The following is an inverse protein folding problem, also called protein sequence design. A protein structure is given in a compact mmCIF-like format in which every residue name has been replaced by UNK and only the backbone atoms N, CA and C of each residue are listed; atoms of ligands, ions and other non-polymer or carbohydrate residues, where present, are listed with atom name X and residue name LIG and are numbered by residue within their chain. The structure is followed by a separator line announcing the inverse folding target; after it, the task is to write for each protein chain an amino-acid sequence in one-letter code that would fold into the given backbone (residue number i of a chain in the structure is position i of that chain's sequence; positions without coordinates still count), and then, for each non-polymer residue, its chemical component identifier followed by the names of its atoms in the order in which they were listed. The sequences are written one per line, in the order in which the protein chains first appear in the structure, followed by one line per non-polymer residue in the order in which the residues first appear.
data_IF_122504342848
#
_entry.id   IF_122504342848
#
_cell.length_a   1.000
_cell.length_b   1.000
_cell.length_c   1.000
_cell.angle_alpha   90.00
_cell.angle_beta   90.00
_cell.angle_gamma   90.00
#
_symmetry.space_group_name_H-M   'P 1'
#
loop_
_entity.id
_entity.type
_entity.pdbx_description
1 polymer ?
#
# COMPACT_ATOMS: atom_id res chain seq x y z
N UNK A 1 -22.54 -1.71 -2.89
CA UNK A 1 -22.88 -0.25 -2.96
C UNK A 1 -22.01 0.26 -1.60
N UNK A 2 -21.10 1.41 -1.48
CA UNK A 2 -21.10 1.66 0.21
C UNK A 2 -21.79 2.66 0.58
N UNK A 3 -22.36 2.44 1.51
CA UNK A 3 -23.10 3.28 2.78
C UNK A 3 -22.99 4.52 2.51
N UNK A 4 -23.53 5.80 2.08
CA UNK A 4 -23.22 6.91 2.55
C UNK A 4 -22.80 7.98 3.73
N UNK A 5 -23.69 7.25 4.84
CA UNK A 5 -23.79 7.61 5.79
C UNK A 5 -21.73 7.46 6.85
N UNK A 6 -21.80 5.79 5.69
CA UNK A 6 -20.19 5.30 5.93
C UNK A 6 -19.21 6.10 5.14
N UNK A 7 -19.19 6.96 3.97
CA UNK A 7 -18.19 7.41 3.70
C UNK A 7 -18.06 9.05 3.90
N UNK A 8 -19.28 8.94 4.22
CA UNK A 8 -19.17 10.59 5.48
C UNK A 8 -18.38 10.46 6.35
N UNK A 9 -18.72 9.56 7.42
CA UNK A 9 -18.21 9.31 8.64
C UNK A 9 -16.82 9.44 8.25
N UNK A 10 -15.81 8.35 7.55
CA UNK A 10 -15.13 7.71 6.99
C UNK A 10 -13.90 9.17 6.61
N UNK A 11 -14.95 9.99 5.79
CA UNK A 11 -14.15 11.67 5.53
C UNK A 11 -14.01 12.48 6.38
N UNK A 12 -15.16 12.55 7.11
CA UNK A 12 -14.83 13.30 8.77
C UNK A 12 -13.76 12.83 9.79
N UNK A 13 -13.78 11.85 10.09
CA UNK A 13 -12.42 11.37 10.91
C UNK A 13 -11.07 11.09 9.70
N UNK A 14 -11.10 11.55 8.73
CA UNK A 14 -9.75 11.47 7.69
C UNK A 14 -9.59 13.01 8.11
N UNK A 15 -10.59 13.99 7.99
CA UNK A 15 -10.22 15.10 7.74
C UNK A 15 -9.59 15.93 9.12
N UNK A 16 -10.60 15.22 10.47
CA UNK A 16 -10.17 15.45 11.85
C UNK A 16 -8.52 15.24 11.93
N UNK A 17 -7.92 13.36 11.64
CA UNK A 17 -7.03 13.18 11.55
C UNK A 17 -5.77 13.70 10.76
N UNK A 18 -6.02 14.30 9.54
CA UNK A 18 -5.35 15.73 8.84
C UNK A 18 -4.81 17.24 9.56
N UNK A 19 -5.54 17.54 9.98
CA UNK A 19 -5.47 18.73 11.40
C UNK A 19 -5.29 18.63 12.12
N UNK A 20 -5.12 17.51 13.05
CA UNK A 20 -4.34 16.70 14.35
C UNK A 20 -2.99 16.75 13.89
N UNK A 21 -2.55 16.23 12.75
CA UNK A 21 -1.18 16.01 12.45
C UNK A 21 -0.33 17.08 11.83
N UNK A 22 -1.14 18.02 11.36
CA UNK A 22 -1.24 19.58 10.56
C UNK A 22 -0.55 20.28 11.70
N UNK A 23 -1.36 19.88 13.30
CA UNK A 23 -0.77 20.49 14.21
C UNK A 23 0.38 19.90 14.94
N UNK A 24 0.85 18.42 14.58
CA UNK A 24 1.87 18.05 15.36
C UNK A 24 3.47 18.28 14.60
N UNK A 25 2.60 18.53 13.45
CA UNK A 25 3.98 19.06 12.20
C UNK A 25 4.50 19.94 12.45
N UNK A 26 3.58 21.39 12.81
CA UNK A 26 3.91 22.36 13.14
C UNK A 26 4.61 22.22 14.57
N UNK A 27 4.54 21.89 15.86
CA UNK A 27 5.18 21.88 16.87
C UNK A 27 6.61 20.89 16.66
N UNK A 28 6.53 19.94 15.76
CA UNK A 28 7.80 19.55 15.45
C UNK A 28 9.08 20.31 14.78
N UNK A 29 8.59 21.06 13.87
CA UNK A 29 9.02 22.56 13.51
C UNK A 29 9.59 23.86 13.99
N UNK A 30 8.31 23.26 15.54
CA UNK A 30 9.22 24.76 16.46
C UNK A 30 10.00 23.82 17.43
N UNK A 31 10.18 22.79 17.66
CA UNK A 31 10.67 22.14 18.63
C UNK A 31 12.08 21.62 17.74
N UNK A 32 12.14 21.78 16.55
CA UNK A 32 13.89 21.27 15.66
C UNK A 32 14.05 22.85 15.65
N UNK A 33 13.58 23.73 15.90
CA UNK A 33 13.88 25.62 16.04
C UNK A 33 14.97 25.67 17.16
N UNK A 34 14.57 25.13 18.05
CA UNK A 34 14.93 25.27 19.59
C UNK A 34 15.88 23.95 20.11
N UNK A 35 15.93 23.04 19.10
CA UNK A 35 16.92 21.78 19.80
C UNK A 35 18.29 22.20 18.67
N UNK A 36 19.44 21.54 20.34
CA UNK A 36 20.90 21.99 19.40
C UNK A 36 21.84 20.97 19.73
N UNK A 37 21.06 19.67 19.45
CA UNK A 37 21.60 18.32 20.01
C UNK A 37 21.35 17.57 18.26
N UNK A 38 22.43 17.44 17.47
CA UNK A 38 22.19 16.64 16.47
C UNK A 38 21.35 15.54 16.69
N UNK A 39 21.56 14.36 17.76
CA UNK A 39 20.75 13.68 17.57
C UNK A 39 19.30 13.53 17.69
N UNK A 40 18.95 14.42 19.17
CA UNK A 40 17.74 14.74 18.97
C UNK A 40 17.00 15.73 17.93
N UNK A 41 17.73 16.22 17.32
CA UNK A 41 17.41 17.00 15.69
C UNK A 41 17.20 15.63 14.83
N UNK A 42 18.50 14.60 14.58
CA UNK A 42 17.60 13.82 13.53
C UNK A 42 16.71 13.42 13.79
N UNK A 43 16.42 12.73 15.03
CA UNK A 43 14.62 12.10 15.78
C UNK A 43 14.26 13.17 15.14
N UNK A 44 14.18 14.01 15.27
CA UNK A 44 12.92 14.97 15.11
C UNK A 44 12.47 15.71 13.37
N UNK A 45 13.36 15.16 12.67
CA UNK A 45 13.69 15.14 11.21
C UNK A 45 12.89 13.65 10.97
N UNK A 46 13.22 13.02 11.56
CA UNK A 46 12.68 11.23 11.03
C UNK A 46 11.07 11.29 11.43
N UNK A 47 10.98 12.01 12.70
CA UNK A 47 9.42 12.44 13.67
C UNK A 47 8.94 13.20 12.18
N UNK A 48 9.16 14.20 11.50
CA UNK A 48 8.70 15.52 10.47
C UNK A 48 8.21 14.62 9.45
N UNK A 49 9.13 13.57 9.16
CA UNK A 49 8.76 12.66 7.58
C UNK A 49 7.64 11.68 7.83
N UNK A 50 8.25 11.10 8.96
CA UNK A 50 7.11 10.18 9.28
C UNK A 50 5.31 10.52 9.62
N UNK A 51 5.42 11.54 10.41
CA UNK A 51 4.21 12.54 10.19
C UNK A 51 3.76 13.07 9.17
N UNK A 52 4.53 13.32 8.15
CA UNK A 52 4.22 13.72 6.78
C UNK A 52 3.84 12.47 5.62
N UNK A 53 4.16 11.23 5.53
CA UNK A 53 3.62 10.44 5.23
C UNK A 53 2.38 9.71 6.04
N UNK A 54 2.37 9.43 7.24
CA UNK A 54 1.19 9.46 7.37
C UNK A 54 -0.42 10.82 7.51
N UNK A 55 0.01 12.12 6.73
CA UNK A 55 -0.40 12.85 6.20
C UNK A 55 -0.81 12.65 5.00
N UNK A 56 0.27 12.08 4.43
CA UNK A 56 -0.04 11.44 2.28
C UNK A 56 -1.25 10.37 2.85
N UNK A 57 -1.16 9.29 3.43
CA UNK A 57 -2.07 8.44 3.63
C UNK A 57 -3.06 8.67 3.80
N UNK A 58 -3.56 9.94 4.94
CA UNK A 58 -5.08 9.72 5.22
C UNK A 58 -5.58 10.70 4.00
N UNK A 59 -5.06 11.83 3.46
CA UNK A 59 -5.42 12.40 2.30
C UNK A 59 -5.50 11.27 1.02
N UNK A 60 -4.61 10.53 0.76
CA UNK A 60 -5.01 9.47 -0.42
C UNK A 60 -6.03 8.89 0.21
N UNK A 61 -6.74 8.06 1.65
CA UNK A 61 -8.00 8.10 2.04
C UNK A 61 -8.86 8.72 1.83
N UNK A 62 -8.97 9.66 2.36
CA UNK A 62 -9.67 10.93 2.13
C UNK A 62 -10.27 10.90 0.72
N UNK A 63 -9.60 11.37 -0.20
CA UNK A 63 -9.10 11.42 -1.79
C UNK A 63 -10.41 10.32 -2.35
N UNK A 64 -9.82 9.01 -2.04
CA UNK A 64 -10.75 7.94 -2.55
C UNK A 64 -12.13 8.05 -1.69
N UNK A 65 -12.68 7.97 -0.74
CA UNK A 65 -13.81 8.22 -0.41
C UNK A 65 -14.73 10.09 -1.04
N UNK A 66 -13.91 11.08 -1.83
CA UNK A 66 -14.44 11.63 -1.80
C UNK A 66 -14.66 12.15 -3.43
N UNK A 67 -14.31 11.15 -4.13
CA UNK A 67 -14.50 10.82 -5.53
C UNK A 67 -15.45 9.93 -5.96
N UNK A 68 -16.28 10.79 -6.98
CA UNK A 68 -16.98 10.00 -7.22
C UNK A 68 -16.89 8.18 -8.38
N UNK A 69 -17.44 7.12 -7.66
CA UNK A 69 -17.70 5.92 -7.80
C UNK A 69 -17.05 5.62 -9.45
N UNK A 70 -17.49 6.10 -9.95
CA UNK A 70 -17.28 5.98 -11.63
C UNK A 70 -15.49 6.89 -12.41
N UNK A 71 -14.85 7.11 -11.08
CA UNK A 71 -14.04 8.17 -11.28
C UNK A 71 -12.73 6.87 -10.83
N UNK A 72 -12.96 5.72 -10.59
CA UNK A 72 -11.81 4.20 -10.33
C UNK A 72 -12.13 4.08 -11.40
N UNK A 73 -12.94 3.96 -12.53
CA UNK A 73 -13.01 3.19 -13.68
C UNK A 73 -12.14 4.48 -14.93
N UNK A 74 -11.70 5.31 -14.41
CA UNK A 74 -10.69 5.93 -15.09
C UNK A 74 -8.88 5.32 -14.71
N UNK A 75 -8.58 5.41 -15.69
CA UNK A 75 -6.87 4.82 -16.15
C UNK A 75 -5.93 5.42 -15.36
N UNK A 76 -6.34 7.01 -15.11
CA UNK A 76 -5.47 7.82 -13.76
C UNK A 76 -5.64 7.25 -12.52
N UNK A 77 -6.88 6.59 -12.35
CA UNK A 77 -7.13 6.63 -10.44
C UNK A 77 -6.63 5.28 -10.49
N UNK A 78 -6.99 4.32 -11.24
CA UNK A 78 -6.30 3.13 -11.67
C UNK A 78 -4.97 2.70 -11.48
N UNK A 79 -4.38 3.30 -12.01
CA UNK A 79 -2.98 3.49 -12.01
C UNK A 79 -2.07 3.98 -10.75
N UNK A 80 -3.45 4.44 -9.29
CA UNK A 80 -2.78 4.88 -7.89
C UNK A 80 -4.03 3.68 -6.94
N UNK A 81 -4.58 2.58 -8.08
CA UNK A 81 -5.09 1.76 -6.79
C UNK A 81 -4.57 0.78 -5.68
N UNK A 82 -3.43 0.32 -6.16
CA UNK A 82 -2.58 -0.11 -4.45
C UNK A 82 -2.26 0.75 -3.84
N UNK A 83 -2.21 2.38 -4.44
CA UNK A 83 -1.42 3.13 -3.43
C UNK A 83 -2.73 3.94 -2.23
N UNK A 84 -4.12 3.47 -2.90
CA UNK A 84 -4.93 3.75 -2.35
C UNK A 84 -5.40 2.62 -0.84
N UNK A 85 -5.21 1.49 -1.60
CA UNK A 85 -5.16 0.16 -0.87
C UNK A 85 -4.06 0.62 0.31
N UNK A 86 -2.85 0.45 -0.12
CA UNK A 86 -1.85 0.68 0.76
C UNK A 86 -1.74 1.80 1.72
N UNK A 87 -2.00 2.75 1.50
CA UNK A 87 -2.62 4.32 2.48
C UNK A 87 -3.69 3.69 3.39
N UNK A 88 -4.90 3.03 2.58
CA UNK A 88 -5.96 2.60 3.80
C UNK A 88 -5.14 1.67 4.95
N UNK A 89 -4.64 0.68 4.48
CA UNK A 89 -3.91 -0.07 5.30
C UNK A 89 -3.19 0.29 6.50
N UNK A 90 -2.57 1.50 5.75
CA UNK A 90 -1.82 2.19 7.02
C UNK A 90 -2.35 2.98 7.79
N UNK A 91 -3.28 3.21 7.34
CA UNK A 91 -4.34 3.97 8.61
C UNK A 91 -4.89 3.11 9.21
N UNK A 92 -5.76 1.62 8.58
CA UNK A 92 -6.47 1.49 9.53
C UNK A 92 -6.70 -0.17 8.54
N UNK A 93 -6.73 -1.18 8.87
CA UNK A 93 -6.79 -2.90 8.32
C UNK A 93 -7.78 -3.01 7.69
N UNK A 94 -8.48 -2.84 8.27
CA UNK A 94 -10.12 -2.47 7.89
C UNK A 94 -10.62 -1.79 7.21
N UNK A 95 -10.06 -0.52 7.17
CA UNK A 95 -10.05 0.38 5.87
C UNK A 95 -9.33 -0.13 4.59
N UNK A 96 -8.43 -0.64 4.64
CA UNK A 96 -7.42 -1.16 3.35
C UNK A 96 -8.39 -2.25 2.96
N UNK A 97 -9.24 -3.10 3.44
CA UNK A 97 -10.16 -4.49 3.06
C UNK A 97 -10.97 -3.67 2.15
N UNK A 98 -11.99 -2.32 2.65
CA UNK A 98 -12.86 -2.03 2.27
C UNK A 98 -12.65 -1.06 1.05
N UNK A 99 -10.82 -0.26 0.81
CA UNK A 99 -10.84 -0.16 -0.30
C UNK A 99 -10.72 -1.23 -1.42
N UNK A 100 -9.79 -2.00 -0.89
CA UNK A 100 -9.56 -3.58 -2.05
C UNK A 100 -11.15 -3.92 -2.29
N UNK A 101 -12.42 -4.32 -1.68
CA UNK A 101 -12.97 -4.68 -2.03
C UNK A 101 -13.85 -3.61 -3.23
N UNK A 102 -13.87 -2.24 -2.73
CA UNK A 102 -14.40 -1.56 -3.48
C UNK A 102 -13.89 -1.04 -5.07
N UNK A 103 -12.48 -1.64 -4.89
CA UNK A 103 -11.72 -1.48 -6.47
C UNK A 103 -11.85 -3.04 -7.41
N UNK A 104 -11.95 -3.81 -6.69
CA UNK A 104 -12.49 -5.44 -6.90
C UNK A 104 -13.54 -5.27 -7.72
N UNK A 105 -14.88 -4.79 -6.86
CA UNK A 105 -16.01 -4.77 -7.37
C UNK A 105 -16.63 -3.67 -8.38
N UNK A 106 -16.17 -2.32 -8.59
CA UNK A 106 -15.82 -2.10 -9.86
C UNK A 106 -14.88 -2.59 -10.96
N UNK A 107 -13.92 -3.14 -10.72
CA UNK A 107 -13.50 -3.59 -11.64
C UNK A 107 -14.27 -4.99 -12.46
N UNK A 108 -15.02 -5.76 -11.69
CA UNK A 108 -15.88 -6.93 -12.03
C UNK A 108 -17.10 -5.92 -12.90
N UNK A 109 -17.55 -5.54 -12.52
CA UNK A 109 -18.85 -4.69 -13.35
C UNK A 109 -18.30 -4.00 -14.61
N UNK A 110 -17.09 -3.23 -14.91
CA UNK A 110 -16.15 -3.18 -16.09
C UNK A 110 -16.01 -4.42 -16.62
N UNK A 111 -15.80 -5.44 -16.35
CA UNK A 111 -15.40 -6.80 -16.96
C UNK A 111 -16.69 -7.58 -17.30
N UNK A 112 -17.43 -7.61 -16.86
CA UNK A 112 -18.63 -7.50 -17.15
C UNK A 112 -20.06 -6.57 -18.35
N UNK A 113 -19.41 -5.57 -17.96
CA UNK A 113 -19.98 -5.02 -19.58
C UNK A 113 -19.45 -4.67 -20.76
N UNK A 114 -17.71 -5.90 -20.50
CA UNK A 114 -17.27 -5.57 -22.23
C UNK A 114 -18.00 -6.93 -23.24
N UNK A 115 -18.02 -6.53 -24.11
CA UNK A 115 -18.46 -7.53 -25.33
C UNK A 115 -17.31 -8.29 -25.49
N UNK A 116 -17.61 -9.75 -25.82
CA UNK A 116 -16.86 -11.37 -25.13
C UNK A 116 -15.17 -11.48 -25.58
N UNK A 117 -14.90 -10.45 -26.29
CA UNK A 117 -13.10 -10.64 -26.69
C UNK A 117 -12.37 -9.83 -25.98
N UNK A 118 -12.35 -9.91 -25.01
CA UNK A 118 -11.61 -8.79 -23.97
C UNK A 118 -10.34 -10.02 -22.96
N UNK A 119 -10.47 -11.08 -23.29
CA UNK A 119 -9.94 -12.26 -22.08
C UNK A 119 -8.86 -11.67 -21.59
N UNK A 120 -7.86 -11.11 -22.69
CA UNK A 120 -6.09 -10.77 -22.12
C UNK A 120 -6.62 -9.74 -21.51
N UNK A 121 -7.93 -8.37 -20.95
CA UNK A 121 -7.50 -7.69 -20.40
C UNK A 121 -8.41 -7.62 -19.10
N UNK A 122 -8.97 -9.18 -19.21
CA UNK A 122 -9.52 -9.92 -17.75
C UNK A 122 -8.47 -10.24 -17.25
N UNK A 123 -7.85 -10.60 -17.96
CA UNK A 123 -6.47 -11.78 -16.71
C UNK A 123 -5.51 -10.35 -16.44
N UNK A 124 -5.10 -9.15 -17.38
CA UNK A 124 -4.53 -7.82 -16.53
C UNK A 124 -5.19 -7.38 -15.96
N UNK A 125 -6.55 -7.14 -15.47
CA UNK A 125 -7.06 -6.81 -14.41
C UNK A 125 -7.08 -7.24 -13.18
N UNK A 126 -6.95 -8.61 -13.32
CA UNK A 126 -7.01 -9.24 -11.90
C UNK A 126 -5.66 -9.73 -11.80
N UNK A 127 -4.41 -9.85 -12.52
CA UNK A 127 -2.96 -10.09 -12.09
C UNK A 127 -2.47 -8.66 -11.40
N UNK A 128 -3.09 -7.81 -12.24
CA UNK A 128 -2.26 -6.00 -11.90
C UNK A 128 -2.82 -5.34 -11.17
N UNK A 129 -4.09 -5.48 -10.49
CA UNK A 129 -5.10 -4.23 -9.46
C UNK A 129 -5.65 -5.19 -8.28
N UNK A 130 -6.77 -6.43 -8.84
CA UNK A 130 -7.45 -7.09 -8.08
C UNK A 130 -6.83 -8.11 -7.21
N UNK A 131 -6.22 -8.96 -7.29
CA UNK A 131 -5.06 -9.38 -6.62
C UNK A 131 -4.59 -9.13 -5.41
N UNK A 132 -3.30 -7.98 -6.28
CA UNK A 132 -2.51 -7.42 -5.03
C UNK A 132 -2.95 -6.35 -4.14
N UNK A 133 -4.09 -6.26 -4.74
CA UNK A 133 -5.33 -5.42 -3.86
C UNK A 133 -5.83 -5.85 -2.38
N UNK A 134 -6.05 -7.28 -2.86
CA UNK A 134 -6.53 -7.94 -1.53
C UNK A 134 -5.37 -8.71 -0.82
N UNK A 135 -4.11 -8.80 -1.40
CA UNK A 135 -3.00 -8.88 -0.35
C UNK A 135 -2.62 -7.89 0.20
N UNK A 136 -2.27 -6.61 -0.51
CA UNK A 136 -2.38 -5.69 0.58
C UNK A 136 -2.66 -4.82 1.68
N UNK A 137 -4.30 -5.51 1.02
CA UNK A 137 -5.26 -4.98 2.28
C UNK A 137 -5.38 -6.16 3.52
N UNK A 138 -5.40 -7.52 3.43
CA UNK A 138 -5.79 -8.41 4.21
C UNK A 138 -4.42 -8.67 5.05
N UNK A 139 -4.59 -8.19 6.32
CA UNK A 139 -3.78 -8.79 7.15
C UNK A 139 -4.20 -10.39 6.94
N UNK A 140 -3.21 -11.06 5.99
CA UNK A 140 -3.50 -12.33 5.77
C UNK A 140 -4.31 -13.50 6.25
N UNK A 141 -4.80 -13.30 7.49
CA UNK A 141 -5.56 -14.75 7.86
C UNK A 141 -6.77 -15.51 7.06
N UNK A 142 -7.31 -14.13 5.92
CA UNK A 142 -8.12 -14.03 4.99
C UNK A 142 -7.47 -14.89 3.32
N UNK A 143 -5.95 -14.32 3.68
CA UNK A 143 -5.98 -14.41 1.87
C UNK A 143 -5.88 -15.94 1.50
N UNK A 144 -6.11 -17.24 2.53
CA UNK A 144 -6.34 -18.35 2.02
C UNK A 144 -7.85 -18.09 1.01
N UNK A 145 -9.10 -17.53 2.11
CA UNK A 145 -10.43 -16.89 1.37
C UNK A 145 -9.94 -15.93 0.09
N UNK A 146 -9.06 -15.40 0.01
CA UNK A 146 -8.90 -14.17 -1.28
C UNK A 146 -8.14 -15.23 -1.99
N UNK A 147 -7.69 -16.24 -2.06
CA UNK A 147 -6.57 -17.37 -2.73
C UNK A 147 -7.48 -17.82 -2.91
N UNK A 148 -8.54 -18.95 -2.23
CA UNK A 148 -9.70 -19.96 -2.83
C UNK A 148 -10.57 -18.90 -3.70
N UNK A 149 -11.38 -17.76 -3.12
CA UNK A 149 -11.89 -16.97 -4.26
C UNK A 149 -11.02 -16.65 -6.08
N UNK A 150 -10.05 -16.48 -5.46
CA UNK A 150 -9.30 -16.64 -7.22
C UNK A 150 -8.70 -17.91 -7.08
N UNK A 151 -9.04 -19.24 -6.70
CA UNK A 151 -8.97 -20.56 -6.85
C UNK A 151 -10.30 -20.36 -7.79
N UNK A 152 -11.36 -19.90 -7.17
CA UNK A 152 -12.83 -20.24 -7.68
C UNK A 152 -13.10 -19.62 -8.75
N UNK A 153 -12.33 -18.30 -9.00
CA UNK A 153 -12.09 -17.82 -10.30
C UNK A 153 -11.23 -18.16 -11.10
N UNK A 154 -10.04 -19.04 -10.82
CA UNK A 154 -9.16 -19.75 -11.51
C UNK A 154 -10.32 -21.48 -11.83
N UNK A 155 -10.77 -21.82 -10.81
CA UNK A 155 -11.66 -22.83 -11.49
C UNK A 155 -12.63 -22.59 -12.30
N UNK A 156 -13.58 -21.62 -12.32
CA UNK A 156 -13.99 -21.03 -13.70
C UNK A 156 -13.48 -20.56 -15.08
N UNK A 157 -11.85 -20.05 -14.50
CA UNK A 157 -11.15 -20.15 -15.88
C UNK A 157 -10.28 -21.02 -16.15
N UNK A 158 -10.53 -22.14 -15.25
CA UNK A 158 -10.00 -23.58 -15.59
C UNK A 158 -10.27 -24.29 -16.51
N UNK A 159 -11.96 -24.23 -16.47
CA UNK A 159 -12.83 -24.59 -17.45
C UNK A 159 -12.91 -24.49 -18.94
N UNK A 160 -11.46 -23.34 -18.92
CA UNK A 160 -11.77 -22.71 -20.45
C UNK A 160 -10.06 -22.56 -20.65
N UNK A 161 -9.10 -22.32 -19.92
CA UNK A 161 -7.99 -22.06 -20.26
C UNK A 161 -6.81 -23.36 -19.29
N UNK A 162 -7.20 -24.11 -18.60
CA UNK A 162 -6.01 -24.77 -17.61
C UNK A 162 -5.45 -23.92 -16.48
N UNK A 163 -5.27 -24.88 -15.14
CA UNK A 163 -4.82 -25.18 -14.36
C UNK A 163 -3.38 -24.13 -14.00
N UNK A 164 -2.52 -24.26 -14.97
CA UNK A 164 -0.97 -23.02 -15.69
C UNK A 164 -1.17 -21.64 -15.23
N UNK A 165 -1.73 -20.78 -15.94
CA UNK A 165 -2.36 -19.96 -16.20
C UNK A 165 -3.19 -18.96 -14.56
N UNK A 166 -3.92 -19.99 -14.04
CA UNK A 166 -4.12 -19.73 -12.78
C UNK A 166 -2.89 -19.76 -11.96
N UNK A 167 -1.64 -20.52 -12.13
CA UNK A 167 -0.84 -20.27 -11.42
C UNK A 167 -0.16 -18.91 -11.75
N UNK A 168 0.15 -19.00 -12.52
CA UNK A 168 0.89 -17.77 -13.00
C UNK A 168 0.13 -16.56 -13.28
N UNK A 169 -1.17 -16.42 -12.57
CA UNK A 169 -2.08 -15.02 -12.26
C UNK A 169 -1.27 -14.53 -10.77
N UNK A 170 -1.59 -15.67 -10.13
CA UNK A 170 -1.34 -15.82 -8.99
C UNK A 170 -0.13 -15.26 -8.48
N UNK A 171 1.18 -16.40 -8.96
CA UNK A 171 2.55 -15.43 -8.81
C UNK A 171 2.88 -14.35 -9.04
N UNK A 172 2.17 -13.66 -10.21
CA UNK A 172 2.31 -12.54 -10.75
C UNK A 172 1.71 -11.15 -10.06
N UNK A 173 0.87 -11.80 -9.49
CA UNK A 173 0.23 -11.13 -8.00
C UNK A 173 0.75 -10.61 -7.05
N UNK A 174 1.19 -11.88 -6.59
CA UNK A 174 2.34 -12.26 -5.41
C UNK A 174 3.52 -11.29 -5.65
N UNK A 175 4.14 -11.27 -7.03
CA UNK A 175 5.25 -10.25 -7.15
C UNK A 175 4.94 -8.77 -7.21
N UNK A 176 3.27 -8.77 -7.85
CA UNK A 176 3.01 -7.17 -7.59
C UNK A 176 3.35 -6.80 -6.12
N UNK A 177 2.67 -7.52 -5.29
CA UNK A 177 2.48 -7.41 -3.53
C UNK A 177 3.62 -7.52 -2.59
N UNK A 178 4.57 -7.97 -3.58
CA UNK A 178 5.94 -8.07 -2.24
C UNK A 178 6.64 -7.01 -3.09
N UNK A 179 6.53 -6.64 -4.40
CA UNK A 179 7.20 -5.22 -4.67
C UNK A 179 6.95 -3.77 -4.01
N UNK A 180 5.56 -3.80 -3.93
CA UNK A 180 4.67 -2.48 -3.14
C UNK A 180 4.26 -2.33 -2.04
N UNK A 181 4.49 -3.67 -1.04
CA UNK A 181 4.59 -3.65 0.37
C UNK A 181 5.69 -3.60 0.86
N UNK A 182 5.56 -2.59 2.07
CA UNK A 182 6.08 -2.26 3.15
C UNK A 182 6.20 -3.49 4.45
N UNK A 183 5.36 -4.22 4.78
CA UNK A 183 4.95 -4.98 5.44
C UNK A 183 5.11 -6.72 5.27
N UNK A 184 6.16 -7.62 5.18
CA UNK A 184 6.44 -8.50 4.16
C UNK A 184 6.05 -9.60 5.07
N UNK A 185 6.39 -9.59 6.46
CA UNK A 185 6.01 -10.61 7.53
C UNK A 185 4.82 -11.33 7.56
N UNK A 186 3.69 -10.90 6.99
CA UNK A 186 2.09 -11.90 6.88
C UNK A 186 2.22 -12.22 5.50
N UNK A 187 2.95 -11.58 4.34
CA UNK A 187 3.19 -12.26 3.01
C UNK A 187 3.84 -13.50 3.00
N UNK A 188 5.00 -13.25 4.09
CA UNK A 188 6.05 -14.37 3.95
C UNK A 188 5.56 -15.76 4.74
N UNK A 189 4.64 -15.36 5.87
CA UNK A 189 3.76 -16.48 6.29
C UNK A 189 2.50 -17.14 5.34
N UNK A 190 1.83 -16.56 4.65
CA UNK A 190 0.71 -16.77 3.65
C UNK A 190 1.50 -17.60 2.45
N UNK A 191 2.57 -17.53 1.82
CA UNK A 191 3.31 -18.27 0.74
C UNK A 191 3.68 -19.01 1.48
N UNK A 192 4.13 -19.48 2.60
CA UNK A 192 4.66 -20.56 3.49
C UNK A 192 3.98 -21.44 3.61
N UNK A 193 2.48 -21.17 3.72
CA UNK A 193 1.00 -21.82 4.55
C UNK A 193 0.76 -22.33 3.08
N UNK A 194 0.93 -21.70 1.75
CA UNK A 194 -0.35 -21.80 0.20
C UNK A 194 -0.09 -23.32 0.37
N UNK A 195 -1.44 -23.48 -0.30
CA UNK A 195 -1.39 -25.38 -0.57
C UNK A 195 -0.59 -25.16 -2.00
N UNK A 196 -0.04 -26.21 -2.03
CA UNK A 196 0.46 -26.86 -3.51
C UNK A 196 -0.19 -27.24 -4.62
N UNK A 197 -1.69 -26.90 -4.56
CA UNK A 197 -2.53 -27.00 -5.88
C UNK A 197 -2.02 -25.45 -6.95
N UNK A 198 -1.60 -24.71 -6.24
CA UNK A 198 -1.71 -23.56 -7.41
C UNK A 198 -0.06 -23.06 -7.31
N UNK A 199 0.89 -22.70 -6.08
CA UNK A 199 1.59 -22.60 -6.58
C UNK A 199 3.27 -23.70 -6.18
N UNK A 200 4.09 -24.20 -6.80
CA UNK A 200 4.73 -25.58 -6.87
C UNK A 200 5.87 -25.10 -5.68
N UNK A 201 6.77 -25.58 -5.20
CA UNK A 201 7.87 -25.52 -4.26
C UNK A 201 8.53 -24.76 -5.06
N UNK A 202 9.59 -25.21 -6.16
CA UNK A 202 9.78 -23.80 -6.94
C UNK A 202 9.65 -22.43 -6.67
N UNK A 203 8.13 -22.55 -7.05
CA UNK A 203 7.63 -20.75 -7.13
C UNK A 203 7.60 -20.16 -5.93
N UNK A 204 7.12 -21.19 -4.57
CA UNK A 204 7.19 -21.03 -3.19
C UNK A 204 8.54 -20.13 -2.85
N UNK A 205 9.76 -20.50 -2.95
CA UNK A 205 10.99 -20.62 -3.05
C UNK A 205 11.58 -19.58 -3.88
N UNK A 206 11.32 -19.30 -4.51
CA UNK A 206 11.25 -17.94 -5.26
C UNK A 206 10.31 -16.38 -4.86
N UNK A 207 9.23 -16.96 -4.43
CA UNK A 207 8.55 -15.38 -3.84
C UNK A 207 9.34 -15.44 -2.33
N UNK A 208 9.58 -16.54 -1.60
CA UNK A 208 10.15 -16.25 -0.06
C UNK A 208 11.51 -15.38 -0.32
N UNK A 209 12.40 -15.76 -1.39
CA UNK A 209 13.79 -15.22 -1.70
C UNK A 209 13.35 -13.25 -2.31
N UNK A 210 12.44 -13.35 -3.10
CA UNK A 210 11.93 -12.20 -3.36
C UNK A 210 11.50 -11.16 -2.16
N UNK A 211 10.87 -12.03 -1.06
CA UNK A 211 10.57 -11.26 0.06
C UNK A 211 11.54 -10.81 1.08
N UNK A 212 12.77 -12.03 0.72
CA UNK A 212 13.93 -11.29 1.74
C UNK A 212 14.90 -10.32 1.00
N UNK A 213 14.88 -10.23 -0.13
CA UNK A 213 15.38 -9.43 -1.17
C UNK A 213 14.39 -7.62 -1.03
N UNK A 214 13.49 -7.40 -0.64
CA UNK A 214 12.17 -6.81 -0.43
C UNK A 214 12.86 -6.01 0.81
N UNK A 215 12.76 -7.03 1.64
CA UNK A 215 13.46 -6.65 3.17
C UNK A 215 14.43 -6.32 2.95
N UNK A 216 15.70 -6.49 2.56
CA UNK A 216 16.74 -6.04 2.61
C UNK A 216 17.06 -4.49 1.79
N UNK A 217 16.09 -4.64 0.90
CA UNK A 217 15.66 -3.07 0.46
C UNK A 217 15.07 -2.18 1.24
N UNK A 218 14.36 -2.39 2.21
CA UNK A 218 13.45 -1.59 2.80
C UNK A 218 14.54 -1.39 4.11
N UNK A 219 15.41 -1.92 4.49
CA UNK A 219 16.43 -2.41 5.96
C UNK A 219 17.63 -1.06 5.17
N UNK A 220 18.04 -1.21 3.95
CA UNK A 220 18.80 -0.21 3.06
C UNK A 220 18.36 1.01 3.00
N UNK A 221 16.85 1.77 2.18
CA UNK A 221 16.43 2.50 2.47
C UNK A 221 16.14 2.72 3.92
N UNK A 222 16.01 2.38 5.02
CA UNK A 222 15.58 2.72 6.44
C UNK A 222 16.89 3.22 6.85
N UNK A 223 17.69 2.70 6.67
CA UNK A 223 19.42 3.03 7.26
C UNK A 223 20.05 4.79 6.37
N UNK A 224 19.59 4.48 5.04
CA UNK A 224 19.88 5.69 4.33
C UNK A 224 19.12 6.66 4.91
N UNK A 225 17.73 6.74 5.10
CA UNK A 225 17.11 7.36 5.80
C UNK A 225 17.34 8.37 7.00
N UNK A 226 17.89 7.47 7.77
CA UNK A 226 18.61 8.05 8.98
C UNK A 226 19.40 8.82 9.38
N UNK A 227 20.65 8.36 7.80
CA UNK A 227 21.75 9.03 7.90
C UNK A 227 21.61 10.33 7.36
N UNK A 228 20.65 10.35 5.82
CA UNK A 228 20.15 11.45 5.34
C UNK A 228 19.51 12.38 6.50
N UNK A 229 18.65 11.92 7.32
CA UNK A 229 18.25 12.94 8.61
C UNK A 229 19.22 13.05 9.77
N UNK A 230 20.26 12.48 9.89
CA UNK A 230 21.68 13.02 10.64
C UNK A 230 22.15 14.11 9.99
N UNK A 231 22.26 13.94 8.73
CA UNK A 231 22.80 14.89 7.58
C UNK A 231 22.38 16.72 7.59
N UNK A 232 20.92 16.45 8.03
CA UNK A 232 20.13 17.47 7.04
C UNK A 232 20.00 18.66 9.10
N UNK A 233 20.40 17.32 10.09
CA UNK A 233 20.37 17.69 11.35
C UNK A 233 21.59 18.75 11.31
N UNK A 234 22.78 18.25 11.47
CA UNK A 234 24.11 18.86 11.17
C UNK A 234 23.58 20.19 10.44
N UNK A 235 23.53 20.35 8.99
CA UNK A 235 23.42 21.06 8.75
C UNK A 235 22.52 22.23 8.86
N UNK A 236 21.39 22.00 9.86
CA UNK A 236 20.45 23.01 10.40
C UNK A 236 21.19 23.26 11.50
N UNK A 237 22.24 22.83 12.42
CA UNK A 237 22.70 23.74 13.45
C UNK A 237 23.73 24.64 12.81
N UNK A 238 24.63 24.27 11.39
CA UNK A 238 25.28 24.79 11.08
C UNK A 238 24.85 26.28 10.40
N UNK A 239 23.71 26.19 10.12
CA UNK A 239 23.43 27.41 9.20
C UNK A 239 22.51 28.52 10.27
N UNK A 240 22.07 27.93 11.83
CA UNK A 240 21.90 28.57 12.50
C UNK A 240 23.76 29.52 13.34
N UNK A 241 24.45 28.42 13.51
CA UNK A 241 25.54 29.52 13.65
C UNK A 241 26.14 30.31 12.93
N UNK A 242 26.16 30.21 11.61
CA UNK A 242 26.41 31.05 10.31
C UNK A 242 25.85 32.54 10.63
N UNK A 243 24.30 32.43 11.21
CA UNK A 243 23.11 33.32 11.51
C UNK A 243 23.37 34.27 12.64
N UNK A 244 23.99 33.42 13.64
CA UNK A 244 24.35 33.83 15.06
C UNK A 244 25.57 34.91 14.91
N UNK A 245 26.53 34.37 13.85
CA UNK A 245 27.97 35.10 13.68
C UNK A 245 28.05 35.83 12.93
N UNK A 246 27.08 36.11 12.12
CA UNK A 246 27.06 37.61 11.28
C UNK A 246 26.28 38.72 11.14
N UNK A 247 25.93 38.80 12.64
CA UNK A 247 25.55 39.74 13.29
C UNK A 247 26.47 40.79 14.20
#
# INVERSE_FOLDING_TARGET
MINSELNFSIKQRMQEQIVAAEAELQAIVHEQAQTNSVEKLSLLVLTYESIEERLENYSHVFSFFAAPVQSVLSPLVKSEALEYVRAATAVDADLGKQVAQTIAEELRVLIESQDDDALDMVEAEYRNYIVPAYLIAGLYTEANDQLMQMMRFCAQYEKEYGTVQAADVLRFGLEIAIDVSYELTALIAAIRTSFPQFLMEADQAFLLDACEERLAEIRFETSKRENLAHEKAVEMLERREKMTTGN
#
